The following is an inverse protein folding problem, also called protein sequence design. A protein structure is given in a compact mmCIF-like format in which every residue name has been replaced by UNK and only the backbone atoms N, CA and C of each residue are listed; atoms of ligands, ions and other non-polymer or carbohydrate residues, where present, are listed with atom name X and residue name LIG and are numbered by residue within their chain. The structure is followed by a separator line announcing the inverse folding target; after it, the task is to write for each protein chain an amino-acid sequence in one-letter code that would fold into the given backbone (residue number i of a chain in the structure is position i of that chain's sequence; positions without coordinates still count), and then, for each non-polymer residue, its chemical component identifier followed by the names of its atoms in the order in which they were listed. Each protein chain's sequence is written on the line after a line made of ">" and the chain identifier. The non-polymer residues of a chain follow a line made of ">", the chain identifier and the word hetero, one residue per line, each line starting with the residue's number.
data_IF_233756242680
#
_entry.id   IF_233756242680
#
_cell.length_a   1.000
_cell.length_b   1.000
_cell.length_c   1.000
_cell.angle_alpha   90.00
_cell.angle_beta   90.00
_cell.angle_gamma   90.00
#
_symmetry.space_group_name_H-M   'P 1'
#
loop_
_entity.id
_entity.type
_entity.pdbx_description
1 polymer ?
#
# COMPACT_ATOMS: atom_id res chain seq x y z
N UNK A 1 4.98 12.13 -28.70
CA UNK A 1 3.22 12.30 -28.40
C UNK A 1 3.38 10.81 -28.14
N UNK A 2 3.44 10.09 -27.43
CA UNK A 2 3.51 8.58 -26.90
C UNK A 2 2.17 8.20 -26.87
N UNK A 3 1.41 8.23 -27.72
CA UNK A 3 0.41 6.89 -28.05
C UNK A 3 0.44 5.86 -26.96
N UNK A 4 -0.38 5.59 -25.70
CA UNK A 4 -0.52 4.41 -24.55
C UNK A 4 -1.65 3.88 -25.39
N UNK A 5 -1.16 2.68 -25.84
CA UNK A 5 -2.42 1.83 -26.24
C UNK A 5 -2.77 1.51 -25.11
N UNK A 6 -4.75 1.22 -25.15
CA UNK A 6 -5.45 1.37 -23.92
C UNK A 6 -4.92 -0.55 -23.77
N UNK A 7 -4.43 -0.86 -22.13
CA UNK A 7 -4.41 -2.01 -22.11
C UNK A 7 -3.02 -2.16 -21.99
N UNK A 8 -1.87 -2.11 -22.20
CA UNK A 8 -0.31 -1.97 -22.18
C UNK A 8 0.16 -1.71 -20.45
N UNK A 9 0.82 -2.66 -19.65
CA UNK A 9 0.90 -2.66 -18.31
C UNK A 9 2.33 -1.94 -18.36
N UNK A 10 2.71 -0.68 -17.47
CA UNK A 10 3.95 -0.31 -17.29
C UNK A 10 4.70 -0.88 -17.02
N UNK A 11 6.05 -1.25 -17.08
CA UNK A 11 6.99 -1.90 -16.28
C UNK A 11 7.79 -1.01 -15.94
N UNK A 12 9.00 -1.77 -14.49
CA UNK A 12 10.26 -1.16 -14.55
C UNK A 12 11.18 -0.76 -15.35
N UNK A 13 11.05 -1.94 -16.29
CA UNK A 13 11.86 -1.64 -17.27
C UNK A 13 11.86 -0.70 -18.37
N UNK A 14 10.62 -0.67 -18.95
CA UNK A 14 9.94 0.30 -19.56
C UNK A 14 10.46 1.64 -18.92
N UNK A 15 9.85 1.97 -17.60
CA UNK A 15 10.07 3.17 -17.34
C UNK A 15 11.67 3.44 -17.02
N UNK A 16 12.55 2.61 -17.22
CA UNK A 16 14.33 2.42 -16.57
C UNK A 16 14.72 3.10 -18.22
N UNK A 17 14.30 2.38 -18.99
CA UNK A 17 14.63 2.96 -20.54
C UNK A 17 14.49 4.31 -21.11
N UNK A 18 12.92 4.52 -20.69
CA UNK A 18 12.10 5.96 -20.96
C UNK A 18 13.36 7.06 -19.74
N UNK A 19 14.03 6.69 -18.85
CA UNK A 19 14.32 7.73 -18.07
C UNK A 19 16.08 7.47 -19.09
N UNK A 20 16.68 6.32 -19.10
CA UNK A 20 17.59 6.49 -19.76
C UNK A 20 17.78 7.46 -21.23
N UNK A 21 17.06 7.44 -22.06
CA UNK A 21 16.75 8.29 -23.14
C UNK A 21 16.32 9.30 -23.05
N UNK A 22 15.81 10.29 -22.15
CA UNK A 22 15.21 11.28 -21.30
C UNK A 22 16.50 11.79 -21.00
N UNK A 23 16.86 11.10 -20.34
CA UNK A 23 18.65 11.87 -19.78
C UNK A 23 20.00 11.72 -21.00
N UNK A 24 19.50 10.89 -21.70
CA UNK A 24 20.84 10.60 -23.14
C UNK A 24 20.05 12.10 -24.25
N UNK A 25 19.12 11.99 -24.27
CA UNK A 25 19.13 13.29 -25.27
C UNK A 25 19.30 14.56 -24.62
N UNK A 26 19.33 14.89 -23.11
CA UNK A 26 19.85 16.31 -22.69
C UNK A 26 21.32 16.21 -22.33
N UNK A 27 21.76 15.30 -22.48
CA UNK A 27 23.28 14.90 -22.12
C UNK A 27 22.60 15.33 -20.81
N UNK A 28 22.57 14.48 -19.98
CA UNK A 28 22.36 15.21 -17.65
C UNK A 28 23.20 13.70 -17.54
N UNK A 29 23.31 12.44 -18.22
CA UNK A 29 24.23 11.06 -17.88
C UNK A 29 25.46 11.87 -16.77
N UNK A 30 26.22 12.86 -16.94
CA UNK A 30 27.14 13.57 -16.71
C UNK A 30 27.05 14.24 -14.75
N UNK A 31 25.88 14.33 -14.73
CA UNK A 31 24.99 14.83 -13.05
C UNK A 31 24.47 13.74 -12.12
N UNK A 32 24.27 12.41 -13.13
CA UNK A 32 23.42 11.31 -12.72
C UNK A 32 24.31 10.45 -11.88
N UNK A 33 25.14 10.86 -10.76
CA UNK A 33 25.95 9.82 -9.92
C UNK A 33 25.11 9.70 -8.89
N UNK A 34 25.42 8.01 -8.28
CA UNK A 34 24.50 7.75 -7.40
C UNK A 34 23.91 8.82 -6.04
N UNK A 35 25.27 9.87 -5.49
CA UNK A 35 24.63 10.45 -4.84
C UNK A 35 23.61 11.04 -5.02
N UNK A 36 23.58 12.14 -6.17
CA UNK A 36 22.78 13.33 -6.82
C UNK A 36 21.35 12.83 -6.74
N UNK A 37 21.22 11.58 -7.12
CA UNK A 37 20.01 10.90 -7.41
C UNK A 37 19.56 10.19 -6.10
N UNK A 38 20.50 9.83 -5.24
CA UNK A 38 19.69 9.94 -4.45
C UNK A 38 19.08 10.82 -3.46
N UNK A 39 19.85 12.70 -3.47
CA UNK A 39 19.44 13.79 -2.80
C UNK A 39 17.98 14.08 -3.75
N UNK A 40 18.43 13.86 -5.08
CA UNK A 40 16.91 14.25 -5.73
C UNK A 40 15.99 13.06 -4.97
N UNK A 41 16.13 12.24 -4.76
CA UNK A 41 15.01 11.21 -4.55
C UNK A 41 14.44 11.55 -3.22
N UNK A 42 15.28 11.86 -2.29
CA UNK A 42 15.47 12.69 -1.14
C UNK A 42 13.80 14.05 -0.96
N UNK A 43 14.96 15.03 -1.70
CA UNK A 43 13.84 16.40 -2.40
C UNK A 43 12.45 15.36 -2.59
N UNK A 44 11.91 14.83 -3.39
CA UNK A 44 11.02 14.08 -3.86
C UNK A 44 10.06 13.31 -2.81
N UNK A 45 10.92 12.93 -2.04
CA UNK A 45 9.90 12.38 -0.80
C UNK A 45 9.75 13.59 0.00
N UNK A 46 10.33 14.83 0.34
CA UNK A 46 10.14 16.03 0.92
C UNK A 46 8.71 16.62 0.25
N UNK A 47 8.69 17.04 -1.10
CA UNK A 47 7.48 17.50 -1.97
C UNK A 47 6.18 16.25 -1.68
N UNK A 48 6.48 15.21 -1.64
CA UNK A 48 5.55 14.16 -1.42
C UNK A 48 4.65 14.42 -0.15
N UNK A 49 5.86 14.53 0.95
CA UNK A 49 5.67 14.81 2.63
C UNK A 49 4.49 15.97 2.75
N UNK A 50 5.07 16.91 1.66
CA UNK A 50 4.12 18.31 1.86
C UNK A 50 2.77 17.94 1.90
N UNK A 51 2.36 17.38 1.19
CA UNK A 51 0.90 17.35 0.47
C UNK A 51 0.30 16.81 1.21
N UNK A 52 1.14 15.79 2.95
CA UNK A 52 -0.03 15.13 4.26
C UNK A 52 0.68 16.15 5.19
N UNK A 53 0.94 16.84 4.75
CA UNK A 53 2.04 17.57 6.79
C UNK A 53 0.96 18.15 6.94
N UNK A 54 -0.19 18.67 6.70
CA UNK A 54 -1.49 19.55 7.47
C UNK A 54 -2.46 18.37 7.36
N UNK A 55 -2.57 17.22 6.42
CA UNK A 55 -3.57 16.08 6.80
C UNK A 55 -3.34 15.72 7.92
N UNK A 56 -4.88 16.01 9.16
CA UNK A 56 -4.95 14.34 10.29
C UNK A 56 -5.16 13.12 9.22
N UNK A 57 -5.72 12.43 10.01
CA UNK A 57 -5.96 11.03 9.48
C UNK A 57 -6.20 11.01 8.26
N UNK A 58 -5.66 10.64 7.15
CA UNK A 58 -6.05 10.47 5.70
C UNK A 58 -6.82 9.12 5.50
N UNK A 59 -7.62 8.92 5.30
CA UNK A 59 -8.42 7.69 4.86
C UNK A 59 -8.08 6.92 3.66
N UNK A 60 -8.17 5.62 3.54
CA UNK A 60 -8.14 4.93 2.40
C UNK A 60 -8.98 5.46 1.32
N UNK A 61 -8.38 6.04 -0.03
CA UNK A 61 -9.22 5.90 -1.21
C UNK A 61 -9.25 7.74 -1.21
N UNK A 62 -8.59 8.51 -0.43
CA UNK A 62 -8.62 9.84 -0.45
C UNK A 62 -10.53 10.51 -0.61
N UNK A 63 -11.08 10.07 0.37
CA UNK A 63 -12.33 10.21 -0.02
C UNK A 63 -12.63 12.44 0.41
N UNK A 64 -13.06 13.07 -0.17
CA UNK A 64 -13.25 14.53 -0.34
C UNK A 64 -11.81 15.01 -0.41
N UNK A 65 -10.55 14.56 -1.35
CA UNK A 65 -9.75 15.13 -2.14
C UNK A 65 -10.54 15.47 -3.22
N UNK A 66 -10.14 16.79 -3.66
CA UNK A 66 -10.58 17.31 -5.11
C UNK A 66 -9.32 16.69 -6.49
N UNK A 67 -9.84 16.51 -7.53
CA UNK A 67 -9.55 16.02 -8.42
C UNK A 67 -7.73 16.19 -8.63
N UNK A 68 -7.19 17.95 -8.53
CA UNK A 68 -5.97 18.31 -8.67
C UNK A 68 -5.54 18.22 -7.25
N UNK A 69 -5.88 17.84 -6.32
CA UNK A 69 -4.88 16.94 -5.38
C UNK A 69 -4.50 15.68 -5.46
N UNK A 70 -5.43 15.00 -6.37
CA UNK A 70 -5.13 13.77 -6.04
C UNK A 70 -4.13 13.58 -7.66
N UNK A 71 -4.24 14.33 -8.73
CA UNK A 71 -2.89 14.68 -10.14
C UNK A 71 -1.96 15.23 -9.30
N UNK A 72 -1.56 16.07 -8.12
CA UNK A 72 -0.61 16.71 -7.55
C UNK A 72 0.16 15.50 -7.14
N UNK A 73 -0.91 14.39 -5.91
CA UNK A 73 -0.27 13.68 -5.32
C UNK A 73 0.45 12.49 -6.51
N UNK A 74 -0.27 11.79 -7.44
CA UNK A 74 -0.21 11.11 -8.53
C UNK A 74 1.77 11.51 -8.89
N UNK A 75 1.61 12.78 -9.24
CA UNK A 75 2.92 13.48 -9.49
C UNK A 75 4.09 13.19 -8.46
N UNK A 76 3.85 13.64 -7.26
CA UNK A 76 5.34 13.54 -6.26
C UNK A 76 4.85 12.21 -5.89
N UNK A 77 4.05 10.79 -6.13
CA UNK A 77 4.40 9.63 -6.26
C UNK A 77 4.97 9.11 -7.46
N UNK A 78 4.81 9.84 -8.76
CA UNK A 78 5.56 9.38 -9.98
C UNK A 78 7.17 9.98 -9.77
N UNK A 79 7.92 11.30 -9.44
CA UNK A 79 8.60 11.65 -8.89
C UNK A 79 9.63 10.84 -8.45
N UNK A 80 9.34 10.29 -6.96
CA UNK A 80 9.55 9.54 -6.43
C UNK A 80 10.15 8.24 -6.54
N UNK A 81 9.06 7.60 -7.74
CA UNK A 81 9.26 6.12 -8.30
C UNK A 81 10.43 6.22 -9.66
N UNK A 82 10.03 7.51 -9.81
CA UNK A 82 11.45 7.65 -11.01
C UNK A 82 12.81 7.65 -10.76
N UNK A 83 13.05 8.67 -9.85
CA UNK A 83 14.83 9.14 -9.34
C UNK A 83 14.88 7.22 -8.38
N UNK A 84 13.60 6.76 -8.42
CA UNK A 84 14.61 5.43 -7.59
C UNK A 84 14.43 4.28 -8.49
N UNK A 85 13.49 4.44 -9.58
CA UNK A 85 14.40 3.85 -10.93
C UNK A 85 15.62 3.87 -11.87
N UNK A 86 15.57 5.05 -12.01
CA UNK A 86 17.25 5.80 -12.49
C UNK A 86 18.19 5.82 -11.42
N UNK A 87 18.21 5.56 -9.99
CA UNK A 87 19.15 5.24 -9.17
C UNK A 87 19.17 3.80 -9.34
N UNK A 88 18.16 3.10 -9.27
CA UNK A 88 18.83 1.70 -9.43
C UNK A 88 19.56 1.28 -11.08
N UNK A 89 18.72 1.90 -11.74
CA UNK A 89 19.72 1.93 -13.15
C UNK A 89 21.33 2.24 -13.08
N UNK A 90 21.41 3.19 -12.68
CA UNK A 90 23.02 3.93 -12.56
C UNK A 90 23.85 3.15 -11.38
N UNK A 91 22.95 2.12 -10.33
CA UNK A 91 23.68 1.12 -9.34
C UNK A 91 23.89 0.25 -10.15
N UNK A 92 23.04 -0.80 -11.16
CA UNK A 92 23.24 -2.19 -12.05
C UNK A 92 22.18 -2.74 -10.96
N UNK A 93 21.27 -2.25 -10.53
CA UNK A 93 20.41 -3.22 -9.41
C UNK A 93 18.86 -3.16 -10.26
N UNK A 94 18.96 -4.74 -10.50
CA UNK A 94 17.75 -4.93 -11.42
C UNK A 94 16.08 -4.64 -10.09
N UNK A 95 15.59 -3.51 -9.75
CA UNK A 95 14.64 -3.23 -9.02
C UNK A 95 13.84 -4.10 -8.62
N UNK A 96 13.18 -5.03 -9.91
CA UNK A 96 11.97 -5.51 -10.00
C UNK A 96 12.59 -6.90 -9.29
N UNK A 97 13.43 -7.26 -9.62
CA UNK A 97 13.85 -8.58 -8.62
C UNK A 97 14.42 -8.23 -7.29
N UNK A 98 14.92 -7.34 -6.94
CA UNK A 98 15.16 -7.06 -5.74
C UNK A 98 14.10 -6.65 -4.79
N UNK A 99 13.01 -6.11 -5.08
CA UNK A 99 11.44 -5.75 -4.38
C UNK A 99 10.56 -7.02 -5.00
N UNK A 100 10.40 -8.01 -5.39
CA UNK A 100 9.79 -9.34 -5.58
C UNK A 100 11.09 -10.04 -4.19
N UNK A 101 11.96 -10.25 -4.52
CA UNK A 101 12.97 -11.15 -3.03
C UNK A 101 12.89 -10.23 -1.83
N UNK A 102 12.38 -9.01 -1.36
CA UNK A 102 12.47 -8.30 -0.88
C UNK A 102 11.25 -8.90 0.28
N UNK A 103 10.02 -8.87 -0.73
CA UNK A 103 8.53 -9.35 -0.57
C UNK A 103 8.45 -10.83 0.22
N UNK A 104 8.78 -11.76 -0.43
CA UNK A 104 9.40 -13.02 -0.14
C UNK A 104 10.28 -12.86 1.26
N UNK A 105 11.10 -12.17 1.52
CA UNK A 105 11.75 -12.23 2.96
C UNK A 105 10.77 -11.38 4.14
N UNK A 106 9.87 -10.41 3.51
CA UNK A 106 9.16 -9.52 4.55
C UNK A 106 8.38 -10.75 4.92
N UNK A 107 7.78 -11.80 4.21
CA UNK A 107 6.55 -12.52 4.15
C UNK A 107 7.52 -13.69 5.51
N UNK A 108 8.74 -13.85 5.23
CA UNK A 108 9.01 -15.03 6.35
C UNK A 108 8.86 -14.47 7.63
N UNK A 109 9.46 -12.55 7.79
CA UNK A 109 9.77 -11.66 8.83
C UNK A 109 8.53 -11.72 9.41
N UNK A 110 7.52 -11.40 8.99
CA UNK A 110 6.14 -11.24 9.17
C UNK A 110 4.91 -12.28 9.10
N UNK A 111 4.87 -13.52 9.40
CA UNK A 111 3.95 -14.54 9.08
C UNK A 111 2.48 -14.11 9.24
N UNK A 112 1.86 -14.71 8.11
CA UNK A 112 0.05 -14.76 8.20
C UNK A 112 -0.14 -15.74 9.84
N UNK A 113 -0.45 -14.82 11.23
CA UNK A 113 -0.97 -15.62 11.96
C UNK A 113 -2.46 -16.39 11.78
N UNK A 114 -2.26 -17.59 11.97
CA UNK A 114 -3.73 -18.49 12.00
C UNK A 114 -4.42 -17.70 13.47
N UNK A 115 -5.15 -16.82 12.76
CA UNK A 115 -6.38 -16.71 13.46
C UNK A 115 -7.43 -17.78 13.83
N UNK A 116 -7.44 -18.50 14.22
CA UNK A 116 -8.23 -19.77 14.33
C UNK A 116 -9.51 -19.27 14.18
N UNK A 117 -10.06 -19.50 13.63
CA UNK A 117 -11.78 -20.29 13.56
C UNK A 117 -12.01 -20.54 14.61
N UNK A 118 -11.69 -20.00 16.05
CA UNK A 118 -12.54 -20.72 17.15
C UNK A 118 -13.61 -20.13 17.26
N UNK A 119 -14.25 -20.43 16.49
CA UNK A 119 -16.45 -20.05 16.71
C UNK A 119 -15.99 -21.05 17.93
N UNK A 120 -16.66 -20.18 19.25
CA UNK A 120 -17.07 -20.33 20.74
C UNK A 120 -18.48 -21.00 20.60
N UNK A 121 -17.95 -22.27 20.11
CA UNK A 121 -19.18 -22.99 20.37
C UNK A 121 -19.47 -23.19 22.04
N UNK A 122 -20.60 -21.96 22.29
CA UNK A 122 -20.22 -21.84 23.79
C UNK A 122 -21.47 -22.94 24.14
N UNK A 123 -21.13 -24.41 24.35
CA UNK A 123 -22.02 -25.04 25.02
C UNK A 123 -21.85 -24.91 26.33
N UNK A 124 -23.46 -24.12 26.58
CA UNK A 124 -23.86 -23.70 28.21
C UNK A 124 -23.97 -25.04 29.13
N UNK A 125 -22.90 -24.57 30.00
CA UNK A 125 -23.33 -25.99 31.35
C UNK A 125 -24.83 -25.53 31.92
N UNK A 126 -25.55 -24.67 31.76
CA UNK A 126 -26.60 -24.49 32.59
C UNK A 126 -28.01 -24.46 32.04
N UNK A 127 -28.03 -25.89 31.99
CA UNK A 127 -29.84 -26.14 31.98
C UNK A 127 -30.29 -26.98 33.14
N UNK A 128 -30.54 -26.09 33.81
CA UNK A 128 -31.30 -26.27 35.15
C UNK A 128 -32.44 -27.24 34.37
N UNK A 129 -32.45 -28.46 34.94
CA UNK A 129 -33.85 -29.22 34.66
C UNK A 129 -34.60 -28.89 36.24
N UNK A 130 -36.06 -28.31 36.61
CA UNK A 130 -36.53 -27.82 37.05
C UNK A 130 -37.62 -28.97 36.90
N UNK A 131 -37.56 -30.49 37.53
CA UNK A 131 -38.41 -31.18 37.48
C UNK A 131 -38.68 -31.35 39.13
N UNK A 132 -39.50 -31.93 39.64
CA UNK A 132 -40.92 -31.49 40.71
C UNK A 132 -41.95 -30.40 41.23
N UNK A 133 -42.86 -30.40 40.76
CA UNK A 133 -44.20 -31.45 41.30
C UNK A 133 -45.04 -31.07 42.35
N UNK A 134 -45.91 -30.78 41.82
CA UNK A 134 -47.43 -31.10 42.41
C UNK A 134 -48.03 -29.34 42.94
N UNK A 135 -48.97 -29.35 42.87
CA UNK A 135 -50.64 -29.38 43.02
C UNK A 135 -51.73 -27.85 43.09
N UNK A 136 -52.39 -27.47 42.63
CA UNK A 136 -53.73 -27.16 42.89
C UNK A 136 -53.86 -26.12 43.75
N UNK A 137 -54.64 -24.95 43.28
CA UNK A 137 -56.01 -24.62 43.65
C UNK A 137 -56.36 -23.17 42.17
N UNK A 138 -57.52 -23.84 42.25
CA UNK A 138 -58.95 -23.07 41.57
C UNK A 138 -59.01 -21.70 41.96
N UNK A 139 -59.49 -20.58 41.17
CA UNK A 139 -60.16 -19.44 41.84
C UNK A 139 -60.20 -18.69 41.21
N UNK A 140 -60.45 -18.29 39.36
CA UNK A 140 -62.15 -17.91 39.19
C UNK A 140 -62.65 -16.64 39.62
N UNK A 141 -62.87 -15.23 38.94
CA UNK A 141 -63.60 -14.40 38.75
C UNK A 141 -62.94 -12.78 39.63
N UNK A 142 -62.90 -11.82 38.87
CA UNK A 142 -63.20 -10.48 39.59
C UNK A 142 -62.62 -9.48 38.35
#
# INVERSE_FOLDING_TARGET
>A
MTEFSEGESVTLDRLKEKMAEFARERNWDQFHSPRNLLLALVGEVGELSEIFQWKGEVPKGLPGWKEDEKLHLGEELSDVLLYLVRLSDICGVDLGKAALRKVELNAIKYPVSQKQNQTNSITDPNTTTTSHGNNNTEEFTG
#
